data_IF_704414542195
#
_entry.id   IF_704414542195
#
_cell.length_a   1.000
_cell.length_b   1.000
_cell.length_c   1.000
_cell.angle_alpha   90.00
_cell.angle_beta   90.00
_cell.angle_gamma   90.00
#
_symmetry.space_group_name_H-M   'P 1'
#
loop_
_entity.id
_entity.type
_entity.pdbx_description
1 polymer ?
#
# COMPACT_ATOMS: atom_id res chain seq x y z
N UNK A 1 12.19 -6.45 -22.51
CA UNK A 1 10.91 -7.17 -22.35
C UNK A 1 9.82 -6.83 -21.16
N UNK A 2 8.54 -6.55 -21.85
CA UNK A 2 7.72 -5.47 -21.00
C UNK A 2 7.25 -6.73 -20.14
N UNK A 3 7.57 -6.80 -19.02
CA UNK A 3 7.06 -7.78 -17.38
C UNK A 3 5.81 -7.42 -17.66
N UNK A 4 4.30 -8.57 -16.99
CA UNK A 4 3.01 -8.22 -17.27
C UNK A 4 3.05 -7.93 -15.58
N UNK A 5 3.34 -6.60 -15.53
CA UNK A 5 2.46 -5.75 -14.20
C UNK A 5 1.16 -5.51 -14.26
N UNK A 6 0.37 -6.10 -14.41
CA UNK A 6 -1.03 -5.90 -13.44
C UNK A 6 -1.29 -5.34 -12.64
N UNK A 7 -1.11 -3.91 -12.41
CA UNK A 7 -1.72 -3.02 -11.60
C UNK A 7 -2.72 -2.70 -11.61
N UNK A 8 -4.11 -3.24 -10.53
CA UNK A 8 -5.38 -2.90 -10.77
C UNK A 8 -6.07 -1.61 -10.33
N UNK A 9 -6.55 -0.59 -10.80
CA UNK A 9 -6.96 0.40 -10.54
C UNK A 9 -8.46 -0.09 -9.43
N UNK A 10 -8.92 0.34 -8.64
CA UNK A 10 -9.84 -0.26 -8.29
C UNK A 10 -10.93 1.07 -7.95
N UNK A 11 -12.19 1.70 -7.63
CA UNK A 11 -13.32 2.48 -7.97
C UNK A 11 -14.25 1.91 -6.57
N UNK A 12 -14.54 2.86 -5.79
CA UNK A 12 -15.60 2.51 -4.30
C UNK A 12 -17.13 1.74 -4.92
N UNK A 13 -17.01 0.13 -4.37
CA UNK A 13 -18.05 -0.13 -4.40
C UNK A 13 -17.55 -1.31 -3.95
N UNK A 14 -18.45 -2.17 -3.01
CA UNK A 14 -17.81 -3.74 -1.75
C UNK A 14 -17.15 -4.59 -2.45
N UNK A 15 -17.77 -5.02 -3.77
CA UNK A 15 -16.89 -5.85 -4.73
C UNK A 15 -15.94 -5.95 -5.77
N UNK A 16 -15.76 -4.70 -5.41
CA UNK A 16 -14.27 -3.87 -5.78
C UNK A 16 -13.29 -4.28 -4.76
N UNK A 17 -13.63 -3.60 -3.34
CA UNK A 17 -12.66 -3.53 -2.62
C UNK A 17 -12.39 -5.36 -2.46
N UNK A 18 -13.22 -6.12 -2.27
CA UNK A 18 -12.52 -7.61 -2.38
C UNK A 18 -12.12 -8.00 -3.15
N UNK A 19 -12.00 -7.11 -4.17
CA UNK A 19 -11.05 -7.86 -5.58
C UNK A 19 -9.20 -7.19 -4.66
N UNK A 20 -9.81 -5.82 -4.20
CA UNK A 20 -8.49 -5.21 -3.72
C UNK A 20 -7.64 -5.76 -2.71
N UNK A 21 -8.43 -6.26 -1.55
CA UNK A 21 -8.13 -7.37 -0.70
C UNK A 21 -7.44 -8.32 -1.31
N UNK A 22 -8.24 -9.15 -2.05
CA UNK A 22 -7.67 -10.15 -2.75
C UNK A 22 -6.16 -10.57 -3.50
N UNK A 23 -6.11 -8.98 -4.21
CA UNK A 23 -5.04 -8.79 -4.94
C UNK A 23 -3.47 -8.44 -4.12
N UNK A 24 -4.03 -7.66 -3.27
CA UNK A 24 -3.15 -7.22 -1.88
C UNK A 24 -2.45 -8.26 -1.07
N UNK A 25 -3.52 -9.75 -1.04
CA UNK A 25 -3.12 -10.40 0.04
C UNK A 25 -2.22 -11.64 -0.90
N UNK A 26 -2.37 -11.44 -2.27
CA UNK A 26 -1.48 -11.99 -3.12
C UNK A 26 0.06 -11.48 -3.46
N UNK A 27 0.02 -10.64 -2.77
CA UNK A 27 1.68 -9.74 -2.82
C UNK A 27 1.66 -8.60 -4.29
N UNK A 28 0.50 -8.42 -4.58
CA UNK A 28 -0.35 -7.77 -5.88
C UNK A 28 -0.04 -6.12 -6.00
N UNK A 29 -0.59 -5.61 -6.56
CA UNK A 29 -0.61 -3.93 -6.17
C UNK A 29 -1.66 -3.24 -6.38
N UNK A 30 -2.37 -2.21 -5.84
CA UNK A 30 -3.92 -1.61 -5.96
C UNK A 30 -3.42 -0.36 -6.30
N UNK A 31 -3.73 0.44 -7.53
CA UNK A 31 -4.02 1.62 -7.32
C UNK A 31 -5.49 2.55 -6.81
N UNK A 32 -5.91 2.81 -5.71
CA UNK A 32 -6.84 3.90 -4.85
C UNK A 32 -6.38 5.01 -5.32
N UNK A 33 -7.56 5.46 -5.15
CA UNK A 33 -7.98 6.93 -5.91
C UNK A 33 -7.75 7.81 -4.13
N UNK A 34 -6.98 9.28 -3.68
CA UNK A 34 -7.02 9.77 -2.20
C UNK A 34 -7.96 11.18 -2.78
N UNK A 35 -7.78 11.76 -1.83
CA UNK A 35 -8.12 13.51 -2.15
C UNK A 35 -7.69 14.35 -3.26
N UNK A 36 -6.17 13.80 -3.07
CA UNK A 36 -4.86 14.40 -4.03
C UNK A 36 -4.95 13.94 -5.16
N UNK A 37 -4.54 12.80 -4.89
CA UNK A 37 -3.87 11.89 -5.79
C UNK A 37 -3.84 10.45 -5.93
N UNK A 38 -3.88 9.83 -6.89
CA UNK A 38 -3.82 8.27 -6.92
C UNK A 38 -2.76 7.19 -5.90
N UNK A 39 -3.10 6.91 -5.21
CA UNK A 39 -2.11 6.01 -4.29
C UNK A 39 -1.90 4.73 -4.94
N UNK A 40 -0.44 4.13 -5.17
CA UNK A 40 -0.41 2.82 -5.33
C UNK A 40 -0.07 1.62 -4.13
N UNK A 41 -0.54 1.11 -3.90
CA UNK A 41 -0.44 0.31 -2.18
C UNK A 41 -0.24 -1.06 -2.99
N UNK A 42 0.72 -1.97 -1.76
CA UNK A 42 0.88 -3.13 -1.65
C UNK A 42 0.58 -3.23 0.30
N UNK A 43 0.29 -5.00 0.15
CA UNK A 43 0.69 -5.35 1.45
C UNK A 43 1.88 -5.10 2.08
N UNK A 44 1.72 -3.89 3.29
CA UNK A 44 2.97 -3.79 4.19
C UNK A 44 3.35 -4.89 4.51
N UNK A 45 3.17 -5.77 4.92
CA UNK A 45 3.97 -7.43 5.52
C UNK A 45 4.50 -8.07 4.74
N UNK A 46 3.98 -8.30 3.22
CA UNK A 46 4.61 -9.02 2.48
C UNK A 46 6.10 -8.00 1.59
N UNK A 47 7.47 -8.65 2.14
CA UNK A 47 8.57 -7.79 1.57
C UNK A 47 8.22 -7.30 -0.34
N UNK A 48 8.02 -8.77 -0.66
CA UNK A 48 8.36 -8.63 -2.28
C UNK A 48 7.21 -7.59 -2.64
N UNK A 49 6.03 -7.80 -2.03
CA UNK A 49 5.11 -6.78 -2.68
C UNK A 49 5.34 -4.94 -2.69
N UNK A 50 6.08 -4.98 -1.32
CA UNK A 50 6.83 -3.48 -1.00
C UNK A 50 8.01 -3.35 -1.76
N UNK A 51 8.79 -4.01 -2.12
CA UNK A 51 9.86 -3.74 -2.96
C UNK A 51 9.40 -3.85 -4.38
N UNK A 52 7.95 -4.20 -5.10
CA UNK A 52 7.29 -4.15 -6.31
C UNK A 52 7.15 -2.23 -6.29
N UNK A 53 6.81 -1.93 -4.95
CA UNK A 53 6.60 -0.36 -5.40
C UNK A 53 7.27 0.33 -5.27
N UNK A 54 8.50 -0.15 -4.91
CA UNK A 54 10.18 0.71 -5.76
C UNK A 54 10.03 0.45 -6.75
N UNK A 55 10.27 -0.53 -7.26
CA UNK A 55 10.38 -0.84 -8.80
C UNK A 55 9.16 -0.05 -9.40
N UNK A 56 8.30 -0.40 -9.34
CA UNK A 56 7.19 0.21 -10.39
C UNK A 56 7.19 1.84 -10.46
N UNK A 57 7.52 2.65 -8.99
CA UNK A 57 7.51 3.67 -9.26
C UNK A 57 8.77 4.55 -9.39
N UNK A 58 10.41 3.42 -9.82
CA UNK A 58 11.57 3.57 -10.17
C UNK A 58 11.64 4.43 -9.21
N UNK A 59 11.34 4.32 -7.49
CA UNK A 59 11.57 5.07 -6.42
C UNK A 59 13.28 4.33 -5.63
N UNK A 60 14.04 5.09 -5.34
CA UNK A 60 15.70 4.82 -4.98
C UNK A 60 14.76 3.97 -3.23
N UNK A 61 15.25 3.42 -2.67
CA UNK A 61 15.19 2.47 -1.40
C UNK A 61 15.01 3.17 -0.19
N UNK A 62 16.01 4.04 -0.50
CA UNK A 62 16.39 5.15 0.62
C UNK A 62 15.53 5.87 1.42
N UNK A 63 14.22 6.45 0.24
CA UNK A 63 13.51 7.05 0.10
C UNK A 63 11.83 6.25 0.55
N UNK A 64 12.10 6.06 2.29
CA UNK A 64 10.74 6.13 2.76
C UNK A 64 9.35 6.34 1.77
N UNK A 65 8.06 5.36 2.33
CA UNK A 65 7.17 5.43 1.53
C UNK A 65 6.11 5.48 2.92
N UNK A 66 5.06 6.22 2.92
CA UNK A 66 4.31 6.08 3.51
C UNK A 66 3.59 4.91 4.17
N UNK A 67 2.96 4.55 5.38
CA UNK A 67 2.59 3.59 5.57
C UNK A 67 1.22 3.56 5.91
N UNK A 68 0.13 3.23 5.19
CA UNK A 68 -1.59 3.66 5.59
C UNK A 68 -1.87 2.89 6.80
N UNK A 69 -2.65 2.64 7.90
CA UNK A 69 -2.83 2.29 9.20
C UNK A 69 -4.40 2.47 8.86
N UNK A 70 -5.34 1.88 9.68
CA UNK A 70 -6.97 1.99 9.40
C UNK A 70 -6.78 3.12 10.27
N UNK A 71 -6.66 2.86 11.87
CA UNK A 71 -7.40 3.70 12.54
C UNK A 71 -5.76 3.96 13.61
N UNK A 72 -6.31 5.08 14.22
CA UNK A 72 -4.87 5.36 15.43
C UNK A 72 -4.27 3.96 16.35
N UNK A 73 -4.91 3.13 16.73
CA UNK A 73 -4.35 2.04 17.43
C UNK A 73 -3.83 1.03 16.48
N UNK A 74 -3.71 1.21 14.88
CA UNK A 74 -2.79 0.34 14.25
C UNK A 74 -1.22 0.82 14.51
N UNK A 75 -0.85 2.30 14.92
CA UNK A 75 0.47 2.36 14.70
C UNK A 75 1.14 1.77 15.57
N UNK A 76 0.39 0.98 16.71
CA UNK A 76 1.36 -0.23 18.02
C UNK A 76 1.86 -1.43 16.97
N UNK A 77 0.96 -1.58 15.50
CA UNK A 77 1.38 -2.60 14.90
C UNK A 77 2.42 -2.60 14.28
N UNK A 78 2.83 -1.03 13.85
CA UNK A 78 3.93 -0.56 13.07
C UNK A 78 5.21 0.43 13.17
N UNK A 79 4.93 1.46 14.83
CA UNK A 79 5.79 2.02 15.31
C UNK A 79 6.34 1.42 16.51
N UNK A 80 7.73 1.91 16.98
CA UNK A 80 7.67 2.08 18.64
C UNK A 80 7.94 3.34 19.10
N UNK A 81 8.09 3.05 20.44
CA UNK A 81 7.71 4.44 20.90
C UNK A 81 7.18 5.98 20.42
N UNK A 82 5.82 5.42 20.45
CA UNK A 82 5.26 6.46 20.09
C UNK A 82 4.78 7.28 21.16
N UNK A 83 5.30 8.82 20.50
CA UNK A 83 5.16 9.98 21.68
C UNK A 83 3.46 10.18 21.92
N UNK A 84 3.32 10.68 23.00
CA UNK A 84 1.48 10.82 23.68
C UNK A 84 1.32 11.79 23.03
N UNK A 85 1.71 13.05 22.13
CA UNK A 85 1.13 13.61 21.40
C UNK A 85 0.73 12.60 19.54
N UNK A 86 0.54 11.70 19.57
CA UNK A 86 0.49 11.30 18.08
C UNK A 86 -1.05 10.65 18.63
N UNK A 87 -1.36 10.47 20.08
CA UNK A 87 -2.92 9.96 20.12
C UNK A 87 -3.68 11.22 20.24
#
# INVERSE_FOLDING_TARGET
>A
MRGSHSIHTIHTGEHKVEMAISVLQRGGLVAFPTDTLYALGAHTFIEKAVRRVYEVKHRPLEMAVPLLIADALDMEKAAVHIPQVAW
#
